data_IF_876828222776
#
_entry.id   IF_876828222776
#
_cell.length_a   1.000
_cell.length_b   1.000
_cell.length_c   1.000
_cell.angle_alpha   90.00
_cell.angle_beta   90.00
_cell.angle_gamma   90.00
#
_symmetry.space_group_name_H-M   'P 1'
#
loop_
_entity.id
_entity.type
_entity.pdbx_description
1 polymer ?
#
# COMPACT_ATOMS: atom_id res chain seq x y z
N UNK A 1 -4.11 32.22 -8.18
CA UNK A 1 -4.83 30.94 -8.64
C UNK A 1 -5.29 30.47 -7.62
N UNK A 2 -6.28 29.71 -7.17
CA UNK A 2 -6.45 28.93 -6.17
C UNK A 2 -6.70 27.39 -6.50
N UNK A 3 -6.23 26.50 -6.56
CA UNK A 3 -5.97 25.13 -7.70
C UNK A 3 -7.16 24.11 -6.90
N UNK A 4 -8.66 24.59 -7.24
CA UNK A 4 -9.58 23.84 -6.86
C UNK A 4 -9.41 22.42 -6.83
N UNK A 5 -8.52 21.10 -6.22
CA UNK A 5 -8.50 20.10 -6.59
C UNK A 5 -9.84 19.17 -6.04
N UNK A 6 -10.54 18.77 -7.31
CA UNK A 6 -12.08 17.88 -6.79
C UNK A 6 -11.64 16.68 -7.06
N UNK A 7 -11.87 15.94 -5.50
CA UNK A 7 -11.78 14.60 -5.47
C UNK A 7 -12.80 13.91 -6.52
N UNK A 8 -11.85 12.45 -7.01
CA UNK A 8 -12.62 11.32 -7.60
C UNK A 8 -13.55 10.82 -6.19
N UNK A 9 -14.57 10.61 -6.22
CA UNK A 9 -15.28 10.06 -5.20
C UNK A 9 -15.03 8.73 -4.74
N UNK A 10 -13.83 7.86 -5.23
CA UNK A 10 -13.27 6.81 -4.84
C UNK A 10 -12.28 6.39 -4.20
N UNK A 11 -11.52 7.39 -4.01
CA UNK A 11 -10.25 6.96 -3.02
C UNK A 11 -10.39 7.23 -1.26
N UNK A 12 -10.20 6.40 -0.58
CA UNK A 12 -10.12 6.66 0.64
C UNK A 12 -9.15 7.28 1.27
N UNK A 13 -9.13 8.04 2.26
CA UNK A 13 -8.35 8.83 2.72
C UNK A 13 -6.84 8.24 3.13
N UNK A 14 -6.17 8.45 3.66
CA UNK A 14 -4.95 7.97 4.20
C UNK A 14 -4.97 6.73 5.03
N UNK A 15 -5.08 5.72 5.39
CA UNK A 15 -4.89 4.90 6.32
C UNK A 15 -4.00 5.12 8.01
N UNK A 16 -3.26 6.38 7.83
CA UNK A 16 -2.52 7.13 9.29
C UNK A 16 -3.13 8.17 9.58
N UNK A 17 -2.79 9.01 8.88
CA UNK A 17 -3.44 10.19 9.20
C UNK A 17 -4.86 11.10 8.64
N UNK A 18 -5.13 10.10 7.82
CA UNK A 18 -6.77 10.77 6.87
C UNK A 18 -6.98 11.63 5.87
N UNK A 19 -5.37 12.44 5.54
CA UNK A 19 -4.98 13.02 4.57
C UNK A 19 -5.38 12.50 2.68
N UNK A 20 -6.18 13.61 2.14
CA UNK A 20 -6.62 13.22 0.80
C UNK A 20 -5.55 13.22 0.08
N UNK A 21 -4.18 13.17 0.31
CA UNK A 21 -3.57 13.38 -0.55
C UNK A 21 -2.50 11.69 -0.65
N UNK A 22 -2.91 11.11 -1.52
CA UNK A 22 -2.18 10.00 -0.88
C UNK A 22 -1.40 9.36 -2.54
N UNK A 23 -0.42 9.05 -2.76
CA UNK A 23 0.67 8.93 -3.61
C UNK A 23 0.23 7.02 -4.42
N UNK A 24 0.09 6.40 -3.42
CA UNK A 24 -0.32 4.71 -3.53
C UNK A 24 -1.71 4.21 -3.27
N UNK A 25 -2.17 3.95 -3.91
CA UNK A 25 -3.41 2.14 -3.40
C UNK A 25 -3.35 1.30 -3.31
N UNK A 26 -3.35 0.90 -1.99
CA UNK A 26 -2.85 -0.67 -2.14
C UNK A 26 -4.15 -1.75 -1.57
N UNK A 27 -4.29 -2.72 -2.44
CA UNK A 27 -6.05 -3.44 -1.86
C UNK A 27 -5.18 -4.91 -1.22
N UNK A 28 -5.56 -4.87 -0.02
CA UNK A 28 -5.29 -6.10 0.60
C UNK A 28 -5.34 -7.47 0.24
N UNK A 29 -4.95 -8.55 0.57
CA UNK A 29 -5.66 -9.60 0.57
C UNK A 29 -6.84 -10.54 1.60
N UNK A 30 -6.97 -9.65 2.14
CA UNK A 30 -8.26 -9.76 3.15
C UNK A 30 -9.36 -8.11 3.26
N UNK A 31 -10.36 -9.53 3.50
CA UNK A 31 -11.34 -8.17 3.36
C UNK A 31 -12.14 -8.01 4.31
N UNK A 32 -13.11 -6.70 4.48
CA UNK A 32 -13.34 -5.83 5.83
C UNK A 32 -15.08 -7.06 6.06
N UNK A 33 -15.51 -6.62 6.94
CA UNK A 33 -16.82 -6.90 7.74
C UNK A 33 -18.39 -7.25 6.48
N UNK A 34 -17.89 -6.55 5.58
CA UNK A 34 -18.97 -6.92 4.26
C UNK A 34 -18.41 -7.24 3.04
N UNK A 35 -17.43 -8.16 3.48
CA UNK A 35 -16.87 -9.20 2.53
C UNK A 35 -16.01 -7.95 1.11
N UNK A 36 -15.63 -7.04 1.30
CA UNK A 36 -15.08 -6.22 0.53
C UNK A 36 -13.64 -6.01 0.50
N UNK A 37 -12.83 -6.11 -0.09
CA UNK A 37 -11.17 -5.82 -0.62
C UNK A 37 -10.59 -4.78 1.01
N UNK A 38 -10.36 -4.83 1.60
CA UNK A 38 -9.56 -3.47 2.38
C UNK A 38 -8.34 -3.56 1.60
N UNK A 39 -9.00 -1.97 1.44
CA UNK A 39 -7.64 -0.92 0.59
C UNK A 39 -7.17 -0.63 1.30
N UNK A 40 -6.07 0.13 1.28
CA UNK A 40 -4.96 1.19 2.15
C UNK A 40 -4.78 1.98 1.47
N UNK A 41 -4.05 3.06 1.95
CA UNK A 41 -3.56 4.16 0.58
C UNK A 41 -2.11 4.53 1.63
N UNK A 42 -1.02 4.85 0.69
CA UNK A 42 0.35 5.17 1.78
C UNK A 42 0.52 6.71 1.01
N UNK A 43 0.58 8.46 2.41
CA UNK A 43 0.38 9.12 2.22
C UNK A 43 1.99 9.47 2.33
N UNK A 44 2.29 10.41 1.10
CA UNK A 44 3.80 10.75 1.26
C UNK A 44 4.66 11.54 2.65
N UNK A 45 3.79 11.44 3.81
CA UNK A 45 4.01 12.26 4.73
C UNK A 45 4.15 11.22 5.70
N UNK A 46 3.54 10.34 6.22
CA UNK A 46 3.07 9.29 7.17
C UNK A 46 4.34 8.05 7.15
N UNK A 47 4.38 7.62 5.73
CA UNK A 47 5.15 6.37 5.39
C UNK A 47 6.12 6.92 4.89
N UNK A 48 6.68 8.77 4.65
CA UNK A 48 8.18 9.11 4.60
C UNK A 48 9.74 7.99 5.23
N UNK A 49 9.16 7.89 6.64
CA UNK A 49 9.75 7.67 7.71
C UNK A 49 9.54 6.38 8.29
N UNK A 50 8.75 5.26 8.04
CA UNK A 50 8.01 4.20 7.85
C UNK A 50 9.20 3.06 7.68
N UNK A 51 9.12 2.11 8.49
CA UNK A 51 10.52 1.22 7.88
C UNK A 51 10.36 0.59 6.81
N UNK A 52 8.87 0.26 5.98
CA UNK A 52 8.63 -0.03 5.04
C UNK A 52 8.05 0.42 4.01
N UNK A 53 7.33 1.78 4.76
CA UNK A 53 6.55 3.03 3.48
C UNK A 53 7.90 3.48 3.12
N UNK A 54 8.93 3.97 3.64
CA UNK A 54 9.62 5.24 3.32
C UNK A 54 10.58 4.43 2.25
N UNK A 55 11.14 3.42 1.90
CA UNK A 55 11.64 2.94 1.02
C UNK A 55 11.02 2.81 -0.48
N UNK A 56 9.59 2.59 -0.30
CA UNK A 56 8.49 2.96 -0.86
C UNK A 56 8.44 3.82 -1.84
N UNK A 57 8.28 4.87 -0.73
CA UNK A 57 8.16 6.44 -1.18
C UNK A 57 9.34 6.77 -1.84
N UNK A 58 10.37 6.15 -1.77
CA UNK A 58 11.94 6.80 -2.43
C UNK A 58 11.75 6.03 -3.68
N UNK A 59 10.96 4.75 -3.60
CA UNK A 59 11.24 4.17 -5.00
C UNK A 59 10.23 4.52 -6.41
N UNK A 60 8.84 5.17 -5.60
CA UNK A 60 8.24 6.02 -6.75
C UNK A 60 8.72 7.50 -7.07
N UNK A 61 10.03 7.86 -5.53
CA UNK A 61 10.43 9.87 -6.43
C UNK A 61 11.51 9.45 -7.23
N UNK A 62 12.12 8.07 -7.41
CA UNK A 62 13.22 7.96 -8.10
C UNK A 62 12.71 7.39 -9.30
N UNK A 63 11.36 7.66 -9.71
CA UNK A 63 10.53 6.69 -10.85
C UNK A 63 10.69 5.67 -11.00
N UNK A 64 10.57 4.68 -10.13
CA UNK A 64 10.56 3.23 -9.96
C UNK A 64 9.19 2.34 -10.62
N UNK A 65 8.36 3.18 -10.52
CA UNK A 65 6.83 2.67 -11.17
C UNK A 65 7.05 2.94 -12.40
N UNK A 66 7.58 3.55 -13.78
CA UNK A 66 8.07 3.61 -14.82
C UNK A 66 8.43 2.69 -15.23
N UNK A 67 9.86 1.78 -14.86
CA UNK A 67 10.80 0.81 -15.11
C UNK A 67 10.09 -0.24 -15.05
N UNK A 68 9.62 -1.45 -16.16
CA UNK A 68 9.83 -2.60 -16.10
C UNK A 68 10.82 -3.55 -15.70
N UNK A 69 11.84 -2.90 -15.56
CA UNK A 69 12.69 -3.51 -14.88
C UNK A 69 12.89 -3.86 -13.44
N UNK A 70 12.31 -3.02 -13.00
CA UNK A 70 12.27 -2.23 -11.35
C UNK A 70 10.44 -3.33 -10.58
N UNK A 71 9.87 -4.28 -11.53
CA UNK A 71 8.29 -4.63 -11.08
C UNK A 71 9.04 -5.65 -9.98
N UNK A 72 9.87 -6.57 -9.56
CA UNK A 72 10.07 -7.19 -9.17
C UNK A 72 10.37 -6.20 -7.41
N UNK A 73 11.33 -5.45 -7.50
CA UNK A 73 11.86 -4.57 -6.83
C UNK A 73 10.09 -4.04 -6.17
N UNK A 74 9.27 -3.64 -7.07
CA UNK A 74 8.04 -2.99 -6.79
C UNK A 74 6.97 -3.89 -6.02
N UNK A 75 6.94 -4.63 -6.62
CA UNK A 75 6.30 -6.60 -5.82
C UNK A 75 6.75 -5.84 -4.55
N UNK A 76 7.94 -6.54 -3.74
CA UNK A 76 8.40 -6.48 -2.55
C UNK A 76 8.14 -5.13 -1.72
N UNK A 77 8.68 -3.87 -2.42
CA UNK A 77 8.21 -3.00 -1.30
C UNK A 77 6.66 -2.75 -1.15
N UNK A 78 5.81 -2.71 -2.11
CA UNK A 78 4.99 -2.84 -1.65
C UNK A 78 3.78 -3.58 -0.92
N UNK A 79 4.77 -5.08 -1.52
CA UNK A 79 4.14 -6.43 0.03
C UNK A 79 4.48 -5.94 1.33
N UNK A 80 5.95 -5.79 1.58
CA UNK A 80 6.34 -5.10 3.09
C UNK A 80 5.48 -3.98 3.31
N UNK A 81 5.60 -3.22 2.86
CA UNK A 81 4.20 -1.63 3.02
C UNK A 81 2.71 -2.23 3.11
N UNK A 82 2.19 -2.98 3.04
CA UNK A 82 0.93 -3.77 3.01
C UNK A 82 1.00 -4.22 4.23
N UNK A 83 1.82 -5.02 4.42
CA UNK A 83 2.25 -6.19 5.85
C UNK A 83 2.08 -4.82 6.78
N UNK A 84 2.82 -3.79 6.82
CA UNK A 84 3.09 -2.58 8.24
C UNK A 84 2.13 -1.99 8.43
N UNK A 85 1.35 -1.69 7.28
CA UNK A 85 -0.16 -0.53 7.49
C UNK A 85 -1.21 -1.85 7.52
N UNK A 86 -0.90 -2.89 7.32
CA UNK A 86 -2.33 -3.95 8.27
C UNK A 86 -1.41 -3.75 9.53
N UNK A 87 -0.72 -4.21 10.56
CA UNK A 87 -0.21 -4.18 11.01
C UNK A 87 -0.61 -2.99 12.30
N UNK A 88 -0.30 -2.23 11.61
CA UNK A 88 -0.93 -0.72 12.43
C UNK A 88 -2.35 -0.88 12.77
N UNK A 89 -3.35 -1.64 11.87
CA UNK A 89 -4.37 -1.33 12.11
C UNK A 89 -5.07 -2.82 12.69
N UNK A 90 -4.08 -3.51 13.53
CA UNK A 90 -4.53 -4.66 14.02
C UNK A 90 -4.71 -5.96 13.59
N UNK A 91 -4.20 -5.84 12.18
CA UNK A 91 -4.65 -7.16 10.92
C UNK A 91 -3.18 -7.64 10.61
N UNK A 92 -3.02 -9.05 10.87
CA UNK A 92 -1.87 -9.85 10.18
C UNK A 92 -1.97 -10.57 9.12
N UNK A 93 -0.97 -10.34 8.28
CA UNK A 93 -1.10 -11.39 6.63
C UNK A 93 -1.25 -12.72 8.01
N UNK A 94 -2.04 -13.09 7.23
CA UNK A 94 -1.96 -15.26 7.17
C UNK A 94 -1.52 -15.59 5.86
N UNK A 95 -0.46 -16.36 6.35
CA UNK A 95 -0.03 -17.54 4.87
C UNK A 95 -1.41 -18.00 4.72
N UNK A 96 -1.29 -18.59 3.07
CA UNK A 96 -2.32 -18.56 2.79
C UNK A 96 -2.16 -20.50 3.15
N UNK A 97 -3.29 -20.86 3.64
CA UNK A 97 -3.29 -22.62 3.41
C UNK A 97 -3.09 -23.05 1.95
N UNK A 98 -1.56 -23.54 1.99
CA UNK A 98 -1.34 -24.22 0.62
C UNK A 98 -0.41 -23.84 -0.19
N UNK A 99 0.65 -22.74 0.00
CA UNK A 99 1.56 -22.32 -0.30
C UNK A 99 3.05 -22.96 -0.14
N UNK A 100 2.89 -23.93 0.52
CA UNK A 100 4.59 -25.23 1.08
C UNK A 100 4.86 -25.56 -0.63
N UNK A 101 6.22 -26.40 -0.59
CA UNK A 101 6.43 -26.81 -1.79
C UNK A 101 5.81 -27.99 -1.92
N UNK A 102 5.15 -27.98 -3.17
CA UNK A 102 4.35 -29.90 -3.55
C UNK A 102 5.73 -30.17 -3.86
N UNK A 103 6.24 -31.13 -2.36
CA UNK A 103 6.92 -32.41 -3.02
C UNK A 103 6.15 -33.59 -3.33
N UNK A 104 5.41 -33.57 -4.90
CA UNK A 104 5.17 -34.70 -5.24
C UNK A 104 5.83 -34.66 -6.64
#
# INVERSE_FOLDING_TARGET
>A
MRHEVHRVPSQPPCARCGADEVIVSGQMPVTDAFGQPVVIQLCRLCDADAAAGGPLVKFFREGGGHDPARMEEASELMLAWQEEAMAARGFRRMPMPGGGPSLN
#
